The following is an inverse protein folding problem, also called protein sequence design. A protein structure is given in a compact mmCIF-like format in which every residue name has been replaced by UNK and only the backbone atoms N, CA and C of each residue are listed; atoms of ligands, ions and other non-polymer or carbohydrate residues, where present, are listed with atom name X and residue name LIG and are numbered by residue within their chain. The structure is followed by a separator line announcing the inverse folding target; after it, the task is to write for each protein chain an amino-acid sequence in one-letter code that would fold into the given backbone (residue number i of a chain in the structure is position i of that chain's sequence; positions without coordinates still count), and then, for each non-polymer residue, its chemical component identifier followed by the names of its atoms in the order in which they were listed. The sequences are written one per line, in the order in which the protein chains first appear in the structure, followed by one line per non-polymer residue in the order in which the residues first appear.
data_IF_435300285519
#
_entry.id   IF_435300285519
#
_cell.length_a   1.000
_cell.length_b   1.000
_cell.length_c   1.000
_cell.angle_alpha   90.00
_cell.angle_beta   90.00
_cell.angle_gamma   90.00
#
_symmetry.space_group_name_H-M   'P 1'
#
loop_
_entity.id
_entity.type
_entity.pdbx_description
1 polymer ?
#
# COMPACT_ATOMS: atom_id res chain seq x y z
N UNK A 1 -17.90 -11.54 -9.26
CA UNK A 1 -16.43 -11.00 -8.61
C UNK A 1 -16.06 -10.39 -7.81
N UNK A 2 -15.08 -10.87 -7.32
CA UNK A 2 -14.47 -9.79 -5.94
C UNK A 2 -14.03 -8.87 -6.13
N UNK A 3 -14.57 -8.07 -4.72
CA UNK A 3 -14.01 -6.65 -4.48
C UNK A 3 -13.47 -6.65 -3.07
N UNK A 4 -12.55 -5.80 -2.88
CA UNK A 4 -11.94 -5.40 -1.49
C UNK A 4 -11.99 -4.03 -1.38
N UNK A 5 -11.87 -3.35 -0.18
CA UNK A 5 -11.08 -2.39 -0.02
C UNK A 5 -9.61 -1.79 0.36
N UNK A 6 -9.33 -0.93 -0.44
CA UNK A 6 -8.02 -0.74 -0.38
C UNK A 6 -7.88 0.62 -0.31
N UNK A 7 -6.65 1.52 0.05
CA UNK A 7 -6.21 2.97 0.12
C UNK A 7 -4.84 2.92 -0.28
N UNK A 8 -4.37 4.32 -0.30
CA UNK A 8 -3.09 4.13 -0.89
C UNK A 8 -2.59 4.02 0.44
N UNK A 9 -1.13 3.62 0.63
CA UNK A 9 -0.07 4.01 1.35
C UNK A 9 0.17 5.64 1.48
N UNK A 10 0.59 5.64 3.01
CA UNK A 10 0.85 7.14 3.48
C UNK A 10 2.21 7.54 2.33
N UNK A 11 1.39 8.80 2.07
CA UNK A 11 2.95 9.42 1.26
C UNK A 11 2.87 8.53 0.02
N UNK A 12 1.70 7.75 -0.21
CA UNK A 12 1.57 7.25 -2.05
C UNK A 12 0.35 7.96 -2.75
N UNK A 13 1.07 8.21 -3.79
CA UNK A 13 -0.52 8.56 -4.61
C UNK A 13 -0.56 7.34 -5.32
N UNK A 14 -1.56 6.83 -5.68
CA UNK A 14 -1.73 5.60 -7.07
C UNK A 14 -2.88 6.20 -7.54
N UNK A 15 -3.00 5.65 -8.89
CA UNK A 15 -3.52 5.93 -10.03
C UNK A 15 -4.82 4.73 -10.40
N UNK A 16 -5.74 5.09 -10.32
CA UNK A 16 -6.83 3.80 -10.67
C UNK A 16 -6.63 3.94 -12.18
N UNK A 17 -6.16 3.02 -13.17
CA UNK A 17 -6.37 2.43 -14.20
C UNK A 17 -7.51 2.61 -15.36
N UNK A 18 -8.49 2.74 -14.56
CA UNK A 18 -9.68 2.68 -15.30
C UNK A 18 -10.37 4.05 -15.05
N UNK A 19 -10.53 4.83 -13.92
CA UNK A 19 -10.82 6.47 -14.05
C UNK A 19 -9.61 7.33 -13.88
N UNK A 20 -8.36 7.16 -14.20
CA UNK A 20 -7.09 7.83 -14.10
C UNK A 20 -6.95 8.62 -13.11
N UNK A 21 -7.89 8.90 -12.16
CA UNK A 21 -7.97 9.20 -10.96
C UNK A 21 -7.14 8.75 -10.07
N UNK A 22 -6.59 9.60 -8.64
CA UNK A 22 -5.58 9.24 -7.29
C UNK A 22 -7.00 8.21 -6.25
N UNK A 23 -6.33 7.47 -6.09
CA UNK A 23 -7.44 6.63 -5.03
C UNK A 23 -7.21 7.67 -4.16
N UNK A 24 -8.60 7.73 -3.05
CA UNK A 24 -8.74 8.70 -2.04
C UNK A 24 -7.92 7.57 -1.15
N UNK A 25 -7.55 8.79 0.31
CA UNK A 25 -6.66 9.12 0.87
C UNK A 25 -7.53 7.80 2.24
N UNK A 26 -8.76 7.91 2.25
CA UNK A 26 -9.44 6.94 3.16
C UNK A 26 -9.98 5.75 2.91
N UNK A 27 -9.52 5.33 1.03
CA UNK A 27 -9.77 4.07 0.59
C UNK A 27 -10.93 3.94 -0.16
N UNK A 28 -11.12 3.28 -0.89
CA UNK A 28 -11.86 2.75 -1.91
C UNK A 28 -12.66 1.28 -2.26
N UNK A 29 -13.20 1.14 -2.39
CA UNK A 29 -13.74 -0.44 -3.02
C UNK A 29 -13.37 -0.59 -4.35
N UNK A 30 -12.38 -1.62 -4.68
CA UNK A 30 -11.61 -1.64 -5.85
C UNK A 30 -12.36 -3.60 -6.12
N UNK A 31 -12.35 -3.84 -7.69
CA UNK A 31 -12.29 -5.00 -7.79
C UNK A 31 -10.59 -5.87 -7.89
N UNK A 32 -10.80 -7.12 -7.21
CA UNK A 32 -9.68 -8.11 -7.47
C UNK A 32 -9.15 -8.56 -8.67
N UNK A 33 -8.22 -7.27 -9.27
CA UNK A 33 -7.92 -7.23 -10.49
C UNK A 33 -6.29 -7.81 -10.25
N UNK A 34 -5.31 -8.33 -11.14
CA UNK A 34 -4.13 -8.43 -11.20
C UNK A 34 -2.96 -7.15 -10.76
N UNK A 35 -4.18 -6.13 -11.34
CA UNK A 35 -3.25 -4.46 -10.92
C UNK A 35 -3.42 -4.36 -9.86
N UNK A 36 -4.55 -4.43 -9.32
CA UNK A 36 -4.47 -4.19 -7.71
C UNK A 36 -3.59 -5.14 -7.22
N UNK A 37 -3.60 -6.33 -7.45
CA UNK A 37 -2.58 -7.32 -6.58
C UNK A 37 -1.45 -7.42 -6.47
N UNK A 38 -0.84 -6.57 -7.61
CA UNK A 38 0.58 -6.16 -7.87
C UNK A 38 0.68 -4.81 -7.24
N UNK A 39 -0.33 -4.03 -6.78
CA UNK A 39 -0.07 -2.77 -6.41
C UNK A 39 0.09 -3.12 -4.75
N UNK A 40 -0.44 -4.28 -4.02
CA UNK A 40 -0.51 -4.82 -2.55
C UNK A 40 1.08 -5.25 -2.38
N UNK A 41 1.41 -5.69 -3.81
CA UNK A 41 2.39 -6.78 -3.36
C UNK A 41 3.95 -5.88 -3.41
N UNK A 42 3.80 -4.81 -3.90
CA UNK A 42 4.77 -3.34 -4.23
C UNK A 42 4.61 -2.50 -2.98
N UNK A 43 3.44 -2.51 -2.43
CA UNK A 43 3.31 -1.82 -0.91
C UNK A 43 2.71 -0.88 -1.29
N UNK A 44 2.47 -0.26 -2.57
CA UNK A 44 1.57 0.84 -2.82
C UNK A 44 0.26 1.51 -2.29
N UNK A 45 -0.27 0.61 -2.18
CA UNK A 45 -1.82 0.29 -1.58
C UNK A 45 -1.73 -0.64 -0.51
N UNK A 46 -2.58 -0.50 0.38
CA UNK A 46 -3.03 -1.60 1.70
C UNK A 46 -4.36 -1.96 1.49
N UNK A 47 -4.55 -3.11 1.78
CA UNK A 47 -5.68 -4.04 2.09
C UNK A 47 -6.39 -3.10 3.52
N UNK A 48 -7.93 -2.62 3.63
CA UNK A 48 -8.36 -2.65 5.25
C UNK A 48 -9.86 -2.86 4.60
N UNK A 49 -10.38 -3.50 6.10
CA UNK A 49 -11.50 -3.49 6.05
C UNK A 49 -12.71 -2.28 6.84
N UNK A 50 -13.22 -1.90 6.12
CA UNK A 50 -14.08 -0.83 6.79
C UNK A 50 -15.11 -0.95 7.73
N UNK A 51 -15.39 -2.31 7.81
CA UNK A 51 -16.14 -3.05 9.19
C UNK A 51 -15.78 -3.52 10.16
N UNK A 52 -14.66 -3.94 10.16
CA UNK A 52 -13.73 -4.10 11.44
C UNK A 52 -13.48 -3.25 12.21
N UNK A 53 -13.43 -3.39 13.38
CA UNK A 53 -13.17 -2.28 15.03
C UNK A 53 -12.07 -2.39 14.50
N UNK A 54 -11.09 -1.04 14.92
CA UNK A 54 -9.84 -0.82 14.53
C UNK A 54 -8.90 -1.72 15.34
N UNK A 55 -8.73 -3.06 15.19
CA UNK A 55 -7.66 -3.85 16.21
C UNK A 55 -6.63 -3.26 14.75
N UNK A 56 -5.85 -2.24 15.95
CA UNK A 56 -4.45 -2.35 15.17
C UNK A 56 -3.53 -3.52 14.83
N UNK A 57 -3.57 -3.57 13.47
CA UNK A 57 -2.41 -4.75 13.05
C UNK A 57 -2.30 -4.03 11.83
N UNK A 58 -1.28 -3.24 12.11
CA UNK A 58 0.11 -2.86 11.55
C UNK A 58 0.98 -3.72 11.19
N UNK A 59 1.01 -4.49 10.08
CA UNK A 59 2.23 -5.84 9.70
C UNK A 59 1.70 -6.49 8.51
N UNK A 60 2.33 -6.16 7.39
CA UNK A 60 3.23 -6.70 7.05
C UNK A 60 3.92 -6.35 6.12
N UNK A 61 4.64 -4.80 5.93
CA UNK A 61 5.47 -4.43 5.11
C UNK A 61 6.68 -4.99 5.46
N UNK A 62 7.30 -6.14 4.37
CA UNK A 62 8.70 -6.95 4.40
C UNK A 62 9.43 -5.90 3.39
N UNK A 63 9.64 -4.47 3.91
CA UNK A 63 10.94 -3.77 4.03
C UNK A 63 12.15 -4.81 4.27
N UNK A 64 12.95 -5.35 3.30
CA UNK A 64 14.43 -5.55 3.21
C UNK A 64 14.95 -4.96 2.65
N UNK A 65 16.18 -4.48 3.26
CA UNK A 65 17.33 -3.21 3.16
C UNK A 65 18.21 -3.67 1.74
N UNK A 66 18.81 -2.44 1.74
CA UNK A 66 19.87 -2.40 1.10
C UNK A 66 19.99 -1.04 0.48
N UNK A 67 21.30 0.00 0.84
CA UNK A 67 22.18 0.48 1.25
C UNK A 67 22.60 1.70 1.64
N UNK A 68 23.09 1.85 3.13
CA UNK A 68 23.44 3.12 3.33
C UNK A 68 24.95 2.86 3.73
N UNK A 69 26.01 3.52 3.15
CA UNK A 69 27.07 3.34 3.09
C UNK A 69 27.27 4.60 3.76
N UNK A 70 27.60 4.50 5.25
CA UNK A 70 28.15 5.62 6.30
C UNK A 70 29.20 5.13 6.65
N UNK A 71 30.64 4.86 6.97
CA UNK A 71 31.77 4.52 7.68
C UNK A 71 32.86 5.72 7.67
N UNK A 72 32.42 6.45 8.81
CA UNK A 72 33.68 7.44 8.79
C UNK A 72 34.00 7.26 10.47
N UNK A 73 35.61 7.13 10.18
CA UNK A 73 36.62 6.82 11.51
C UNK A 73 37.71 7.35 10.93
N UNK A 74 37.44 7.97 12.08
CA UNK A 74 38.97 9.09 12.29
C UNK A 74 39.83 8.43 12.62
N UNK A 75 41.28 8.85 11.85
CA UNK A 75 42.58 8.55 12.27
C UNK A 75 43.85 10.19 13.06
#
# INVERSE_FOLDING_TARGET
MKTFFIKPAPGRMVRDPDTLEFLKPDGEEKPFTPYWCRRLDDGDVIEFDPNATPAVTAGKAKATDANADAVEKNA
#
